data_IF_538285753433
#
_entry.id   IF_538285753433
#
_cell.length_a   1.000
_cell.length_b   1.000
_cell.length_c   1.000
_cell.angle_alpha   90.00
_cell.angle_beta   90.00
_cell.angle_gamma   90.00
#
_symmetry.space_group_name_H-M   'P 1'
#
loop_
_entity.id
_entity.type
_entity.pdbx_description
1 polymer ?
#
# COMPACT_ATOMS: atom_id res chain seq x y z
N UNK A 1 -35.88 16.94 12.24
CA UNK A 1 -35.22 15.59 12.09
C UNK A 1 -34.53 15.36 10.62
N UNK A 2 -35.35 15.35 9.71
CA UNK A 2 -34.64 14.78 8.38
C UNK A 2 -33.20 15.86 8.04
N UNK A 3 -33.24 16.88 8.30
CA UNK A 3 -31.79 17.63 7.97
C UNK A 3 -30.67 17.16 9.14
N UNK A 4 -31.08 16.79 10.28
CA UNK A 4 -30.10 16.55 11.32
C UNK A 4 -29.63 15.42 10.85
N UNK A 5 -30.04 13.82 10.48
CA UNK A 5 -29.99 12.71 9.99
C UNK A 5 -28.92 13.23 8.60
N UNK A 6 -29.49 13.83 8.24
CA UNK A 6 -28.72 14.19 6.77
C UNK A 6 -27.18 15.05 7.11
N UNK A 7 -27.12 15.42 8.62
CA UNK A 7 -25.94 16.47 8.78
C UNK A 7 -25.00 15.24 9.10
N UNK A 8 -25.56 14.34 10.05
CA UNK A 8 -24.68 13.40 10.90
C UNK A 8 -24.41 12.41 9.48
N UNK A 9 -25.08 11.91 8.30
CA UNK A 9 -24.96 11.06 7.46
C UNK A 9 -23.58 11.39 6.90
N UNK A 10 -23.57 12.43 6.53
CA UNK A 10 -22.69 13.62 5.84
C UNK A 10 -21.52 13.53 6.78
N UNK A 11 -21.48 13.72 7.84
CA UNK A 11 -19.92 13.10 9.05
C UNK A 11 -19.55 12.22 9.03
N UNK A 12 -20.53 11.00 8.86
CA UNK A 12 -19.82 9.66 8.96
C UNK A 12 -19.48 8.99 7.96
N UNK A 13 -19.74 9.46 6.34
CA UNK A 13 -19.24 9.63 5.47
C UNK A 13 -17.76 10.37 5.26
N UNK A 14 -17.93 11.75 5.84
CA UNK A 14 -16.63 12.41 5.59
C UNK A 14 -15.43 11.46 6.66
N UNK A 15 -15.80 11.22 7.66
CA UNK A 15 -15.03 9.72 8.78
C UNK A 15 -14.45 8.46 7.99
N UNK A 16 -15.69 8.25 7.01
CA UNK A 16 -14.96 6.40 6.55
C UNK A 16 -14.25 7.23 5.32
N UNK A 17 -14.25 8.30 4.58
CA UNK A 17 -13.44 8.95 3.71
C UNK A 17 -11.94 8.85 4.22
N UNK A 18 -12.02 9.82 5.02
CA UNK A 18 -11.04 10.00 5.72
C UNK A 18 -9.52 8.47 5.73
N UNK A 19 -10.73 7.71 6.71
CA UNK A 19 -10.01 6.93 6.86
C UNK A 19 -9.71 5.63 5.79
N UNK A 20 -10.20 5.94 4.72
CA UNK A 20 -9.81 4.82 3.68
C UNK A 20 -9.03 6.15 2.81
N UNK A 21 -8.51 6.71 3.13
CA UNK A 21 -7.14 8.12 2.28
C UNK A 21 -6.09 7.97 3.18
N UNK A 22 -6.35 7.39 4.47
CA UNK A 22 -5.24 7.32 5.73
C UNK A 22 -4.07 6.24 5.22
N UNK A 23 -5.04 5.10 4.72
CA UNK A 23 -4.07 3.94 4.01
C UNK A 23 -3.10 4.28 2.89
N UNK A 24 -3.31 4.81 1.43
CA UNK A 24 -2.65 5.34 0.89
C UNK A 24 -1.86 6.31 1.17
N UNK A 25 -1.91 6.99 2.11
CA UNK A 25 -1.13 8.09 2.24
C UNK A 25 0.16 7.76 3.44
N UNK A 26 -0.57 6.95 4.43
CA UNK A 26 0.55 5.95 5.73
C UNK A 26 1.30 5.06 5.39
N UNK A 27 1.25 4.44 3.89
CA UNK A 27 1.94 3.48 3.37
C UNK A 27 2.22 3.67 2.33
N UNK A 28 3.56 2.31 2.08
CA UNK A 28 4.10 2.34 0.61
C UNK A 28 3.25 2.12 -0.37
N UNK A 29 1.63 1.85 -0.48
CA UNK A 29 0.96 1.07 -0.94
C UNK A 29 0.59 1.75 -2.79
N UNK A 30 0.71 2.85 -2.81
CA UNK A 30 0.83 3.63 -3.74
C UNK A 30 2.23 3.45 -5.16
N UNK A 31 3.43 3.44 -4.51
CA UNK A 31 4.59 2.90 -4.88
C UNK A 31 4.47 1.43 -5.24
N UNK A 32 4.04 0.56 -4.74
CA UNK A 32 3.97 -0.85 -4.79
C UNK A 32 3.12 -1.39 -6.30
N UNK A 33 1.98 -0.76 -6.02
CA UNK A 33 0.55 -0.58 -7.09
C UNK A 33 1.21 -0.04 -8.30
N UNK A 34 2.39 1.12 -8.61
CA UNK A 34 2.69 1.78 -9.74
C UNK A 34 3.99 0.38 -10.23
N UNK A 35 4.39 -0.02 -9.34
CA UNK A 35 5.34 -1.02 -9.56
C UNK A 35 4.77 -2.39 -10.01
N UNK A 36 3.81 -2.94 -9.72
CA UNK A 36 2.87 -4.22 -10.40
C UNK A 36 2.53 -3.18 -11.71
N UNK A 37 1.90 -2.52 -11.33
CA UNK A 37 0.94 -1.89 -13.20
C UNK A 37 2.49 -2.06 -14.23
N UNK A 38 3.41 -1.16 -13.83
CA UNK A 38 4.24 -1.59 -14.97
C UNK A 38 5.09 -2.80 -15.66
N UNK A 39 4.96 -3.52 -13.86
CA UNK A 39 5.83 -5.17 -14.80
C UNK A 39 4.56 -5.64 -15.43
N UNK A 40 3.24 -5.65 -14.94
CA UNK A 40 2.02 -6.50 -15.90
C UNK A 40 2.19 -5.77 -17.12
N UNK A 41 2.89 -4.02 -17.86
CA UNK A 41 3.08 -3.86 -19.03
C UNK A 41 4.01 -4.58 -19.75
N UNK A 42 4.84 -5.86 -18.70
CA UNK A 42 6.02 -6.07 -19.46
C UNK A 42 6.90 -5.22 -19.50
N UNK A 43 7.10 -3.85 -18.74
CA UNK A 43 7.93 -2.89 -18.32
C UNK A 43 9.12 -3.56 -17.36
N UNK A 44 10.41 -2.42 -17.58
CA UNK A 44 10.89 -2.29 -15.87
C UNK A 44 9.44 -0.90 -15.06
N UNK A 45 9.93 -1.23 -13.80
CA UNK A 45 9.14 -0.24 -13.13
C UNK A 45 10.57 1.09 -12.69
N UNK A 46 10.27 2.31 -13.35
CA UNK A 46 11.05 3.26 -12.95
C UNK A 46 10.93 4.00 -11.56
N UNK A 47 9.75 2.92 -10.55
CA UNK A 47 9.65 3.79 -9.26
C UNK A 47 10.57 2.71 -8.38
N UNK A 48 11.02 3.11 -7.56
CA UNK A 48 12.06 2.57 -6.36
C UNK A 48 10.94 2.77 -4.92
N UNK A 49 11.66 1.33 -4.45
CA UNK A 49 10.50 0.98 -2.82
C UNK A 49 11.17 1.61 -2.17
N UNK A 50 10.26 2.04 -1.36
CA UNK A 50 10.31 3.10 -0.36
C UNK A 50 11.24 2.11 0.82
N UNK A 51 11.44 0.52 0.98
CA UNK A 51 11.99 -0.45 1.89
C UNK A 51 13.00 -0.77 0.99
N UNK A 52 13.25 -0.25 -0.24
CA UNK A 52 15.18 -0.66 -0.67
C UNK A 52 14.77 -2.02 -1.42
N UNK A 53 15.44 -1.81 -2.96
CA UNK A 53 15.56 -2.81 -3.43
C UNK A 53 15.94 -4.34 -3.32
N UNK A 54 16.81 -4.22 -2.31
CA UNK A 54 17.16 -5.43 -1.30
C UNK A 54 16.49 -6.11 -0.41
N UNK A 55 14.88 -5.93 -0.38
CA UNK A 55 13.81 -6.22 0.21
C UNK A 55 12.97 -6.93 -0.36
N UNK A 56 13.25 -7.56 -1.68
CA UNK A 56 12.78 -8.23 -2.75
C UNK A 56 12.36 -9.71 -2.34
N UNK A 57 11.21 -9.97 -1.77
CA UNK A 57 10.89 -11.45 -1.51
C UNK A 57 10.33 -11.83 -2.56
N UNK A 58 10.64 -13.55 -2.81
CA UNK A 58 10.09 -14.01 -4.04
C UNK A 58 8.79 -14.57 -3.40
N UNK A 59 7.86 -14.76 -4.17
CA UNK A 59 6.64 -15.53 -4.03
C UNK A 59 6.45 -16.71 -4.56
N UNK A 60 6.73 -17.77 -3.85
CA UNK A 60 6.90 -19.09 -4.29
C UNK A 60 6.22 -20.05 -3.60
N UNK A 61 4.45 -20.86 -4.03
CA UNK A 61 3.77 -21.66 -3.36
C UNK A 61 3.28 -21.44 -2.09
N UNK A 62 3.01 -20.19 -2.50
CA UNK A 62 2.14 -18.96 -1.39
C UNK A 62 3.12 -18.70 -0.29
N UNK A 63 4.60 -18.78 0.05
CA UNK A 63 5.33 -18.66 0.93
C UNK A 63 6.11 -17.57 0.52
N UNK A 64 6.54 -16.73 1.19
CA UNK A 64 7.48 -15.79 0.78
C UNK A 64 8.93 -16.01 1.20
N UNK A 65 9.68 -16.21 0.12
CA UNK A 65 11.12 -16.62 0.49
C UNK A 65 12.25 -15.43 0.07
N UNK A 66 13.33 -15.28 0.81
CA UNK A 66 14.49 -14.40 0.46
C UNK A 66 14.52 -14.51 -1.08
N UNK A 67 14.93 -13.60 -1.41
CA UNK A 67 15.47 -13.17 -3.02
C UNK A 67 17.30 -13.73 -2.97
N UNK A 68 17.47 -14.59 -3.81
CA UNK A 68 19.21 -14.56 -4.23
C UNK A 68 19.86 -13.77 -4.93
N UNK A 69 20.68 -13.22 -4.31
CA UNK A 69 22.46 -12.12 -5.57
C UNK A 69 21.90 -12.99 -6.85
N UNK A 70 21.39 -12.54 -7.67
CA UNK A 70 21.12 -12.65 -8.98
C UNK A 70 20.49 -13.92 -9.45
N UNK A 71 19.53 -14.31 -8.63
CA UNK A 71 18.22 -14.71 -9.14
C UNK A 71 17.24 -14.80 -9.78
N UNK A 72 16.95 -15.10 -10.84
CA UNK A 72 15.54 -14.21 -11.97
C UNK A 72 15.08 -15.86 -11.92
N UNK A 73 13.48 -16.09 -11.56
CA UNK A 73 12.69 -17.51 -12.12
C UNK A 73 11.47 -16.63 -12.46
N UNK A 74 11.78 -16.76 -14.08
CA UNK A 74 10.57 -15.86 -14.57
C UNK A 74 8.67 -16.72 -14.44
N UNK A 75 8.88 -17.64 -13.68
CA UNK A 75 7.78 -18.09 -13.41
C UNK A 75 7.26 -18.37 -12.14
N UNK A 76 8.23 -17.37 -11.18
CA UNK A 76 7.75 -17.06 -9.85
C UNK A 76 7.17 -15.43 -9.83
N UNK A 77 6.50 -15.06 -9.03
CA UNK A 77 6.15 -13.69 -8.50
C UNK A 77 7.06 -13.19 -7.55
N UNK A 78 7.73 -11.51 -7.63
CA UNK A 78 8.31 -11.23 -6.61
C UNK A 78 7.59 -9.77 -6.47
N UNK A 79 7.84 -9.75 -4.89
CA UNK A 79 6.91 -8.52 -4.67
C UNK A 79 7.95 -7.96 -3.32
N UNK A 80 7.69 -6.26 -3.33
CA UNK A 80 8.25 -5.98 -1.96
C UNK A 80 7.48 -5.72 -0.84
N UNK A 81 7.98 -6.10 0.48
CA UNK A 81 6.81 -5.68 1.87
C UNK A 81 6.07 -4.46 1.77
N UNK A 82 4.66 -4.81 1.74
CA UNK A 82 3.88 -3.04 2.05
C UNK A 82 4.47 -3.47 3.86
N UNK A 83 4.75 -1.31 3.73
CA UNK A 83 4.75 -0.83 5.24
C UNK A 83 3.81 -0.07 5.61
N UNK A 84 3.63 0.12 6.45
CA UNK A 84 2.65 1.35 7.34
C UNK A 84 4.01 2.18 7.59
N UNK A 85 4.00 3.32 7.51
CA UNK A 85 4.33 4.41 8.50
C UNK A 85 4.02 4.22 9.62
N UNK A 86 4.31 4.92 10.77
CA UNK A 86 4.02 5.58 12.30
C UNK A 86 2.56 6.26 12.01
N UNK A 87 1.20 5.94 12.70
CA UNK A 87 0.09 6.72 12.77
C UNK A 87 1.25 7.75 13.55
N UNK A 88 1.21 8.84 13.69
CA UNK A 88 1.07 9.67 14.79
C UNK A 88 0.39 9.67 15.56
N UNK A 89 0.63 10.60 17.28
CA UNK A 89 -0.87 10.46 18.06
C UNK A 89 -2.34 11.48 17.01
N UNK A 90 -1.48 12.31 16.86
CA UNK A 90 -2.08 13.34 16.18
C UNK A 90 -3.09 13.04 15.07
N UNK A 91 -2.53 11.95 14.13
CA UNK A 91 -3.76 11.26 12.90
C UNK A 91 -4.39 10.97 13.52
N UNK A 92 -4.45 9.93 14.96
CA UNK A 92 -5.79 9.47 15.36
C UNK A 92 -6.34 10.47 16.04
N UNK A 93 -6.19 11.55 16.28
CA UNK A 93 -7.08 12.76 17.33
C UNK A 93 -7.44 13.21 16.46
N UNK A 94 -7.20 13.47 15.01
CA UNK A 94 -8.00 14.29 14.10
C UNK A 94 -8.59 13.50 13.04
N UNK A 95 -8.87 11.89 13.43
CA UNK A 95 -9.48 11.05 12.89
C UNK A 95 -10.86 10.77 13.84
N UNK A 96 -11.55 11.63 14.23
CA UNK A 96 -12.78 11.66 14.76
C UNK A 96 -13.56 12.74 14.76
#
# INVERSE_FOLDING_TARGET
>A
PQESDLCEALRCLGQALHTLEDFPAHSNYCELVLIDMEERRGGHSPIFPHVGTATKLKLENKQFLPTRPGEHDPGAKYVWPLVTGTFGGVDFLHSV
#
